data_IF_753224174091
#
_entry.id   IF_753224174091
#
_cell.length_a   1.000
_cell.length_b   1.000
_cell.length_c   1.000
_cell.angle_alpha   90.00
_cell.angle_beta   90.00
_cell.angle_gamma   90.00
#
_symmetry.space_group_name_H-M   'P 1'
#
loop_
_entity.id
_entity.type
_entity.pdbx_description
1 polymer ?
#
# COMPACT_ATOMS: atom_id res chain seq x y z
N UNK A 1 -11.91 -8.56 13.38
CA UNK A 1 -11.77 -7.68 12.20
C UNK A 1 -10.10 -6.95 12.79
N UNK A 2 -9.37 -6.84 11.81
CA UNK A 2 -8.14 -6.16 11.52
C UNK A 2 -8.33 -4.72 11.20
N UNK A 3 -7.59 -3.85 11.80
CA UNK A 3 -7.61 -2.72 11.68
C UNK A 3 -5.85 -1.93 11.69
N UNK A 4 -5.89 -0.85 10.22
CA UNK A 4 -4.67 -0.64 10.01
C UNK A 4 -4.86 1.18 9.99
N UNK A 5 -5.40 1.97 10.77
CA UNK A 5 -4.99 3.45 10.48
C UNK A 5 -3.54 3.80 10.50
N UNK A 6 -3.51 4.90 9.22
CA UNK A 6 -2.74 6.10 9.09
C UNK A 6 -2.97 6.81 9.41
N UNK A 7 -1.47 7.19 10.39
CA UNK A 7 -1.55 8.38 11.23
C UNK A 7 0.17 8.90 11.59
N UNK A 8 -0.19 10.23 12.04
CA UNK A 8 1.54 10.96 12.39
C UNK A 8 1.72 10.68 13.41
N UNK A 9 2.90 10.16 14.06
CA UNK A 9 3.33 9.33 15.06
C UNK A 9 5.02 10.06 15.42
N UNK A 10 4.80 10.75 16.49
CA UNK A 10 6.23 10.66 17.42
C UNK A 10 6.85 9.91 18.19
N UNK A 11 7.69 8.68 17.56
CA UNK A 11 8.61 8.39 17.98
C UNK A 11 9.98 8.76 18.60
N UNK A 12 10.47 8.64 19.69
CA UNK A 12 11.79 9.08 20.55
C UNK A 12 12.46 10.29 19.51
N UNK A 13 11.30 11.43 19.48
CA UNK A 13 11.74 12.72 19.01
C UNK A 13 11.66 12.97 17.66
N UNK A 14 11.49 11.75 16.91
CA UNK A 14 11.47 11.46 15.23
C UNK A 14 9.83 10.90 14.83
N UNK A 15 9.36 11.81 13.89
CA UNK A 15 8.12 12.03 12.98
C UNK A 15 8.27 11.04 11.93
N UNK A 16 7.03 10.17 12.05
CA UNK A 16 6.46 9.43 11.37
C UNK A 16 5.55 9.63 10.63
N UNK A 17 5.10 8.97 9.27
CA UNK A 17 3.90 8.69 9.33
C UNK A 17 3.90 7.09 8.64
N UNK A 18 3.00 6.63 9.58
CA UNK A 18 2.71 5.42 10.34
C UNK A 18 1.40 4.58 10.12
N UNK A 19 1.17 3.59 9.76
CA UNK A 19 0.30 2.34 9.44
C UNK A 19 0.57 1.66 10.77
N UNK A 20 -0.58 1.73 11.98
CA UNK A 20 -0.44 0.87 12.83
C UNK A 20 -1.22 -0.40 12.76
N UNK A 21 -1.14 -1.50 13.31
CA UNK A 21 -1.61 -2.60 12.69
C UNK A 21 -2.27 -3.39 14.03
N UNK A 22 -3.30 -3.33 13.79
CA UNK A 22 -4.34 -3.69 14.99
C UNK A 22 -5.00 -4.92 15.01
N UNK A 23 -5.01 -5.96 16.02
CA UNK A 23 -5.39 -7.31 15.69
C UNK A 23 -6.83 -7.61 15.98
N UNK A 24 -7.29 -8.49 15.96
CA UNK A 24 -8.75 -8.74 16.21
C UNK A 24 -9.18 -8.34 17.66
N UNK A 25 -8.31 -8.55 18.91
CA UNK A 25 -8.64 -7.80 19.94
C UNK A 25 -8.25 -6.50 20.26
N UNK A 26 -8.08 -6.04 19.39
CA UNK A 26 -8.34 -4.56 19.26
C UNK A 26 -6.67 -4.30 20.20
N UNK A 27 -5.72 -4.76 20.26
CA UNK A 27 -4.31 -4.20 20.69
C UNK A 27 -3.47 -4.06 19.41
N UNK A 28 -3.03 -2.65 19.75
CA UNK A 28 -1.62 -2.40 18.74
C UNK A 28 -0.60 -3.61 18.75
N UNK A 29 -0.23 -4.27 17.64
CA UNK A 29 0.61 -5.19 17.64
C UNK A 29 2.03 -5.08 17.02
N UNK A 30 1.72 -4.03 16.18
CA UNK A 30 3.33 -3.29 15.41
C UNK A 30 2.43 -2.61 14.41
N UNK A 31 3.77 -1.64 13.82
CA UNK A 31 3.20 -0.77 12.83
C UNK A 31 4.18 -0.38 11.81
N UNK A 32 3.99 -0.45 10.40
CA UNK A 32 4.79 0.26 9.42
C UNK A 32 4.89 1.12 9.22
N UNK A 33 6.46 1.70 9.19
CA UNK A 33 6.36 3.60 8.71
C UNK A 33 7.15 2.95 7.02
N UNK A 34 6.73 4.95 6.53
CA UNK A 34 6.59 5.00 5.29
C UNK A 34 8.12 5.24 4.96
N UNK A 35 8.88 4.58 4.09
CA UNK A 35 10.20 4.07 4.03
C UNK A 35 10.75 5.66 2.94
N UNK A 36 9.95 5.91 1.68
CA UNK A 36 10.56 6.97 1.01
C UNK A 36 9.03 8.09 1.33
N UNK A 37 10.37 8.96 1.86
CA UNK A 37 9.60 10.43 2.11
C UNK A 37 9.07 11.63 0.56
N UNK A 38 7.73 11.96 0.37
CA UNK A 38 8.08 12.63 -0.99
C UNK A 38 8.38 14.21 -0.11
N UNK A 39 8.67 14.45 -1.78
CA UNK A 39 9.32 16.09 -1.90
C UNK A 39 8.80 16.52 -2.69
N UNK A 40 7.55 17.66 -2.89
CA UNK A 40 6.87 17.96 -4.21
C UNK A 40 5.82 19.19 -3.69
N UNK A 41 5.81 20.12 -4.84
CA UNK A 41 4.92 20.84 -5.04
C UNK A 41 3.68 20.26 -3.78
N UNK A 42 3.13 21.12 -2.54
CA UNK A 42 2.37 21.29 -1.88
C UNK A 42 2.56 19.53 -0.51
N UNK A 43 3.27 18.87 -1.04
CA UNK A 43 3.73 17.79 -0.20
C UNK A 43 5.22 18.09 0.59
N UNK A 44 5.19 19.14 1.26
CA UNK A 44 6.81 19.27 1.85
C UNK A 44 7.04 17.79 2.48
N UNK A 45 6.81 16.49 2.95
CA UNK A 45 7.12 15.86 3.95
C UNK A 45 8.27 15.48 4.52
N UNK A 46 9.07 15.58 3.23
CA UNK A 46 10.82 15.74 4.07
C UNK A 46 11.25 16.84 5.21
N UNK A 47 10.18 17.64 5.49
CA UNK A 47 10.72 19.10 5.89
C UNK A 47 10.65 18.50 7.47
N UNK A 48 9.81 17.20 7.44
CA UNK A 48 9.13 17.09 9.20
C UNK A 48 8.94 15.69 9.39
N UNK A 49 8.83 14.34 8.05
CA UNK A 49 9.34 13.03 8.85
C UNK A 49 10.47 12.89 8.54
N UNK A 50 10.44 11.69 9.35
CA UNK A 50 11.74 10.66 9.23
C UNK A 50 11.57 9.53 8.48
N UNK A 51 12.33 9.16 7.48
CA UNK A 51 12.19 7.65 6.61
C UNK A 51 12.07 6.62 7.80
N UNK A 52 11.72 5.30 7.51
CA UNK A 52 11.27 4.38 8.25
C UNK A 52 13.16 3.55 8.12
N UNK A 53 13.53 3.12 9.62
CA UNK A 53 14.60 2.80 9.56
C UNK A 53 14.21 1.18 10.06
N UNK A 54 13.45 0.73 9.82
CA UNK A 54 13.07 -0.75 9.78
C UNK A 54 12.72 -1.42 8.56
N UNK A 55 12.41 -0.76 7.36
CA UNK A 55 11.79 -1.32 5.96
C UNK A 55 10.36 -1.55 6.26
N UNK A 56 9.94 -2.20 5.12
CA UNK A 56 8.60 -2.27 5.06
C UNK A 56 8.52 -3.55 5.80
N UNK A 57 7.06 -3.78 6.05
CA UNK A 57 6.17 -4.55 7.14
C UNK A 57 5.52 -5.53 6.09
N UNK A 58 5.59 -6.83 7.14
CA UNK A 58 4.18 -8.38 6.48
C UNK A 58 4.02 -8.43 7.65
N UNK A 59 2.83 -8.36 8.22
CA UNK A 59 1.92 -9.02 8.96
C UNK A 59 0.92 -10.07 8.92
N UNK A 60 1.43 -11.51 9.76
CA UNK A 60 0.54 -12.65 9.39
C UNK A 60 -0.67 -12.59 10.26
N UNK A 61 -1.92 -12.95 9.29
CA UNK A 61 -3.37 -13.02 9.63
C UNK A 61 -3.80 -14.62 9.35
N UNK A 62 -5.01 -14.98 10.09
CA UNK A 62 -5.24 -16.52 10.02
C UNK A 62 -5.57 -16.43 8.32
N UNK A 63 -6.07 -15.72 7.76
CA UNK A 63 -6.64 -15.54 5.82
C UNK A 63 -5.22 -15.68 5.70
N UNK A 64 -3.99 -14.57 5.83
CA UNK A 64 -2.96 -14.85 4.41
C UNK A 64 -2.18 -14.03 5.20
N UNK A 65 -0.77 -13.52 4.39
CA UNK A 65 0.32 -12.14 4.76
C UNK A 65 0.08 -10.91 3.99
N UNK A 66 -0.33 -9.81 5.14
CA UNK A 66 -0.77 -8.71 4.73
C UNK A 66 0.53 -7.72 5.05
N UNK A 67 1.16 -7.00 3.89
CA UNK A 67 2.15 -5.75 3.28
C UNK A 67 1.56 -4.79 3.62
N UNK A 68 1.75 -3.60 4.44
CA UNK A 68 1.98 -2.39 3.94
C UNK A 68 2.69 -1.66 3.29
N UNK A 69 2.56 -0.63 2.30
CA UNK A 69 3.13 0.24 1.94
C UNK A 69 2.81 1.57 1.83
N UNK A 70 3.09 2.43 2.19
CA UNK A 70 2.62 3.91 2.66
C UNK A 70 2.56 5.00 1.70
N UNK A 71 1.34 5.63 0.73
CA UNK A 71 1.36 6.84 -0.19
C UNK A 71 2.55 6.54 -0.71
N UNK A 72 3.47 7.78 -1.48
CA UNK A 72 4.49 7.56 -2.21
C UNK A 72 5.60 6.39 -1.76
N UNK A 73 5.44 5.50 -1.29
CA UNK A 73 6.52 4.31 -1.28
C UNK A 73 5.60 3.57 -2.79
N UNK A 74 4.58 3.85 -3.08
CA UNK A 74 3.82 2.91 -3.91
C UNK A 74 4.55 3.23 -5.40
N UNK A 75 5.11 4.20 -5.52
CA UNK A 75 5.86 4.77 -6.98
C UNK A 75 7.20 3.80 -6.76
N UNK A 76 7.28 3.23 -5.95
CA UNK A 76 9.40 2.47 -6.23
C UNK A 76 8.41 1.16 -6.18
N UNK A 77 8.58 0.54 -7.10
CA UNK A 77 8.74 -1.22 -7.56
C UNK A 77 9.06 -2.30 -6.51
N UNK A 78 10.10 -1.80 -5.76
CA UNK A 78 11.05 -2.65 -4.45
C UNK A 78 9.77 -2.64 -3.35
N UNK A 79 9.13 -1.28 -3.34
CA UNK A 79 7.76 -1.46 -2.42
C UNK A 79 7.48 -2.80 -1.63
N UNK A 80 6.71 -3.10 -3.19
CA UNK A 80 5.11 -3.70 -2.85
C UNK A 80 6.09 -5.51 -3.54
N UNK A 81 7.24 -5.07 -4.39
CA UNK A 81 8.30 -6.25 -4.39
C UNK A 81 8.73 -7.01 -3.24
N UNK A 82 9.40 -6.05 -2.23
CA UNK A 82 9.86 -6.41 -1.00
C UNK A 82 8.65 -7.03 -0.15
N UNK A 83 7.44 -6.66 0.25
CA UNK A 83 6.65 -7.03 0.67
C UNK A 83 5.99 -8.46 0.51
N UNK A 84 5.93 -9.07 -1.25
CA UNK A 84 5.82 -9.99 -1.60
C UNK A 84 6.51 -10.63 -1.60
N UNK A 85 7.90 -10.44 -1.63
CA UNK A 85 9.02 -11.39 -1.31
C UNK A 85 8.92 -11.94 0.45
N UNK A 86 8.74 -10.90 1.36
CA UNK A 86 8.57 -11.65 2.22
C UNK A 86 7.35 -12.14 2.79
N UNK A 87 6.69 -12.38 1.58
CA UNK A 87 5.31 -13.32 1.78
C UNK A 87 3.54 -13.10 1.47
N UNK A 88 3.84 -11.47 1.15
CA UNK A 88 2.32 -10.71 1.27
C UNK A 88 1.38 -11.59 0.34
N UNK A 89 0.35 -11.42 0.36
CA UNK A 89 -0.59 -12.19 -0.50
C UNK A 89 -2.03 -11.06 -0.39
N UNK A 90 -1.64 -10.23 0.06
CA UNK A 90 -2.60 -8.78 0.02
C UNK A 90 -1.20 -7.16 0.60
N UNK A 91 -1.66 -6.79 -0.41
CA UNK A 91 -0.96 -4.87 0.25
C UNK A 91 -1.79 -4.07 0.26
N UNK A 92 -2.28 -3.21 1.85
CA UNK A 92 -2.75 -2.38 1.31
C UNK A 92 -1.57 -0.92 1.33
N UNK A 93 -2.81 -0.01 0.84
CA UNK A 93 -1.90 1.34 0.71
C UNK A 93 -2.72 2.35 1.32
N UNK A 94 -2.36 2.99 2.07
CA UNK A 94 -2.94 4.04 2.70
C UNK A 94 -2.07 5.27 1.86
N UNK A 95 -3.00 6.12 1.16
CA UNK A 95 -2.52 7.11 0.47
C UNK A 95 -3.55 8.40 0.47
N UNK A 96 -3.05 9.80 -0.11
CA UNK A 96 -3.07 11.32 -0.28
C UNK A 96 -2.77 11.60 -1.64
N UNK A 97 -3.63 11.32 -2.29
CA UNK A 97 -3.14 11.73 -3.71
C UNK A 97 -4.26 12.52 -4.20
N UNK A 98 -3.77 13.42 -4.73
CA UNK A 98 -4.33 14.77 -5.14
C UNK A 98 -5.20 14.34 -7.10
N UNK A 99 -5.81 15.19 -7.78
CA UNK A 99 -6.02 15.31 -8.90
C UNK A 99 -5.15 16.22 -9.55
N UNK A 100 -3.83 16.50 -9.43
CA UNK A 100 -2.44 17.30 -10.36
C UNK A 100 -1.76 15.58 -10.40
N UNK A 101 -2.12 14.61 -9.77
CA UNK A 101 -1.37 13.15 -10.64
C UNK A 101 -2.58 12.92 -11.66
N UNK A 102 -2.16 12.54 -12.94
CA UNK A 102 -3.40 11.88 -13.50
C UNK A 102 -3.66 10.74 -13.55
N UNK A 103 -5.21 10.56 -13.54
CA UNK A 103 -6.21 9.68 -12.89
C UNK A 103 -5.52 8.56 -13.15
N UNK A 104 -5.72 8.10 -14.84
CA UNK A 104 -5.28 6.95 -15.14
C UNK A 104 -4.26 5.76 -14.81
N UNK A 105 -2.97 7.70 -14.54
CA UNK A 105 -1.39 6.53 -14.08
C UNK A 105 -2.17 5.84 -12.62
N UNK A 106 -2.56 6.61 -12.02
CA UNK A 106 -2.88 6.44 -10.30
C UNK A 106 -3.49 4.77 -10.43
N UNK A 107 -4.60 4.39 -11.43
CA UNK A 107 -5.22 3.71 -11.50
C UNK A 107 -4.20 2.09 -12.44
N UNK A 108 -3.43 2.44 -13.05
CA UNK A 108 -2.39 1.30 -14.35
C UNK A 108 -1.28 1.08 -12.82
N UNK A 109 -0.50 2.37 -12.39
CA UNK A 109 0.64 1.68 -11.48
C UNK A 109 -0.37 0.51 -10.21
N UNK A 110 -1.18 1.09 -9.57
CA UNK A 110 -1.60 -0.13 -8.91
C UNK A 110 -1.93 -1.36 -9.67
N UNK A 111 -2.66 -1.42 -10.47
CA UNK A 111 -2.87 -2.66 -11.39
C UNK A 111 -1.36 -3.71 -12.32
N UNK A 112 -0.58 -2.77 -12.56
CA UNK A 112 0.70 -3.18 -12.92
C UNK A 112 1.05 -3.94 -12.00
N UNK A 113 1.86 -2.90 -10.90
CA UNK A 113 2.12 -3.84 -9.86
C UNK A 113 1.45 -5.18 -8.89
N UNK A 114 0.23 -4.91 -9.28
CA UNK A 114 -0.64 -6.02 -8.15
C UNK A 114 -0.55 -7.37 -9.45
N UNK A 115 -0.69 -7.27 -10.68
CA UNK A 115 -0.26 -8.18 -11.62
C UNK A 115 1.41 -8.80 -11.92
N UNK A 116 2.35 -7.55 -11.90
CA UNK A 116 3.82 -7.74 -11.52
C UNK A 116 4.34 -8.97 -10.45
N UNK A 117 3.66 -8.59 -9.53
CA UNK A 117 4.15 -8.92 -8.16
C UNK A 117 2.95 -10.32 -7.66
N UNK A 118 1.60 -10.64 -8.62
CA UNK A 118 0.89 -11.91 -8.59
C UNK A 118 0.46 -11.19 -7.04
N UNK A 119 -0.35 -10.04 -6.56
CA UNK A 119 -0.78 -10.11 -5.39
C UNK A 119 -1.94 -9.52 -5.00
N UNK A 120 -2.90 -9.36 -4.27
CA UNK A 120 -4.09 -8.17 -3.81
C UNK A 120 -3.47 -7.09 -3.80
N UNK A 121 -4.00 -5.89 -4.48
CA UNK A 121 -3.64 -4.67 -3.56
C UNK A 121 -5.15 -3.53 -3.37
N UNK A 122 -5.11 -3.56 -2.37
CA UNK A 122 -6.58 -2.59 -2.21
C UNK A 122 -5.41 -1.07 -1.25
N UNK A 123 -6.09 -0.31 -2.13
CA UNK A 123 -5.49 1.40 -1.89
C UNK A 123 -6.24 2.27 -1.20
N UNK A 124 -6.81 2.78 -0.46
CA UNK A 124 -7.61 3.82 0.58
C UNK A 124 -6.55 5.49 0.24
N UNK A 125 -7.58 5.83 -0.53
CA UNK A 125 -6.99 7.37 -0.72
C UNK A 125 -7.86 7.86 0.08
N UNK A 126 -7.45 9.36 0.02
CA UNK A 126 -8.22 10.39 0.87
C UNK A 126 -9.28 11.58 -0.30
N UNK A 127 -10.40 11.67 0.24
CA UNK A 127 -10.96 12.62 -0.32
C UNK A 127 -11.38 13.88 0.57
N UNK A 128 -12.05 14.69 -0.75
CA UNK A 128 -11.93 16.84 -0.34
C UNK A 128 -11.27 17.61 -0.73
N UNK A 129 -11.23 18.39 -0.14
CA UNK A 129 -10.17 19.82 -0.24
C UNK A 129 -9.37 19.93 1.01
N UNK A 130 -8.32 20.15 1.05
CA UNK A 130 -7.73 21.30 2.26
C UNK A 130 -7.17 22.49 1.37
N UNK A 131 -6.90 23.45 1.68
CA UNK A 131 -6.11 24.89 1.02
C UNK A 131 -6.07 24.32 -0.50
N UNK A 132 -4.98 24.45 -0.42
CA UNK A 132 -4.61 24.48 -2.39
C UNK A 132 -5.10 22.81 -3.08
N UNK A 133 -4.93 21.83 -2.19
CA UNK A 133 -5.14 20.24 -2.38
C UNK A 133 -6.38 19.90 -2.56
N UNK A 134 -6.77 19.18 -3.71
CA UNK A 134 -8.32 18.98 -4.26
C UNK A 134 -7.43 17.00 -4.65
N UNK A 135 -7.76 16.34 -2.83
CA UNK A 135 -8.05 14.80 -3.51
C UNK A 135 -8.90 13.83 -4.02
N UNK A 136 -8.83 13.30 -5.13
CA UNK A 136 -8.73 12.29 -5.78
C UNK A 136 -9.65 11.24 -5.16
N UNK A 137 -9.90 10.48 -4.15
CA UNK A 137 -10.49 9.26 -3.94
C UNK A 137 -10.33 8.42 -4.73
N UNK A 138 -10.86 7.48 -5.29
CA UNK A 138 -10.90 6.58 -6.19
C UNK A 138 -10.13 5.49 -5.38
N UNK A 139 -10.19 5.49 -4.58
CA UNK A 139 -9.67 4.29 -3.47
C UNK A 139 -10.14 2.66 -4.51
N UNK A 140 -9.72 1.92 -4.69
CA UNK A 140 -9.84 0.79 -5.28
C UNK A 140 -9.08 -0.85 -4.75
N UNK A 141 -9.19 -1.99 -5.47
CA UNK A 141 -9.00 -2.93 -4.98
C UNK A 141 -8.89 -3.66 -5.97
N UNK A 142 -7.54 -4.69 -6.26
CA UNK A 142 -6.88 -5.06 -7.71
C UNK A 142 -6.57 -6.68 -7.32
N UNK A 143 -6.75 -7.56 -8.53
CA UNK A 143 -6.41 -9.07 -7.75
C UNK A 143 -5.55 -8.88 -8.70
N UNK A 144 -4.43 -10.36 -8.48
CA UNK A 144 -3.18 -10.44 -8.54
C UNK A 144 -3.14 -10.68 -10.40
N UNK A 145 -4.20 -10.57 -11.18
CA UNK A 145 -3.81 -10.42 -12.56
C UNK A 145 -4.14 -9.03 -13.05
N UNK A 146 -3.86 -7.74 -12.22
CA UNK A 146 -3.72 -6.64 -12.48
C UNK A 146 -5.62 -6.44 -12.70
N UNK A 147 -6.91 -6.60 -12.29
CA UNK A 147 -8.29 -6.52 -12.49
C UNK A 147 -8.96 -5.94 -11.43
N UNK A 148 -9.46 -4.93 -11.40
CA UNK A 148 -10.19 -4.06 -10.88
C UNK A 148 -11.36 -4.77 -10.03
N UNK A 149 -11.60 -5.26 -8.67
CA UNK A 149 -12.60 -6.11 -8.35
C UNK A 149 -13.69 -5.01 -7.95
N UNK A 150 -13.61 -3.53 -7.28
CA UNK A 150 -14.14 -3.01 -7.04
C UNK A 150 -13.33 -1.38 -6.90
N UNK A 151 -14.25 -0.14 -7.32
CA UNK A 151 -13.35 0.51 -7.12
C UNK A 151 -14.52 2.08 -6.31
N UNK A 152 -13.77 3.02 -5.66
CA UNK A 152 -14.66 3.88 -5.17
C UNK A 152 -14.73 5.24 -6.34
N UNK A 153 -15.78 6.34 -6.27
CA UNK A 153 -15.79 7.22 -6.42
C UNK A 153 -15.05 8.64 -5.62
N UNK A 154 -15.16 9.79 -6.14
CA UNK A 154 -14.13 11.09 -5.54
C UNK A 154 -15.09 11.14 -4.14
N UNK A 155 -15.99 10.61 -3.87
CA UNK A 155 -16.87 11.26 -2.59
C UNK A 155 -16.81 10.09 -1.17
N UNK A 156 -16.99 10.87 -0.15
CA UNK A 156 -16.40 9.86 0.92
C UNK A 156 -17.90 8.77 1.54
N UNK A 157 -17.15 7.58 1.35
CA UNK A 157 -17.67 6.36 1.18
C UNK A 157 -17.04 5.01 2.10
N UNK A 158 -17.94 4.16 2.18
CA UNK A 158 -17.29 2.86 2.29
C UNK A 158 -16.69 1.63 1.46
N UNK A 159 -15.72 1.40 0.97
CA UNK A 159 -15.60 0.58 -0.05
C UNK A 159 -15.33 -1.17 0.84
N UNK A 160 -16.42 -1.60 0.48
CA UNK A 160 -15.90 -3.21 0.65
C UNK A 160 -16.29 -3.79 -0.27
N UNK A 161 -15.44 -5.49 -0.14
CA UNK A 161 -15.50 -6.47 -1.45
C UNK A 161 -14.85 -7.30 -0.73
N UNK A 162 -15.27 -9.14 -1.07
CA UNK A 162 -14.96 -10.17 -0.71
C UNK A 162 -13.64 -10.41 -1.77
N UNK A 163 -12.61 -11.13 -0.85
CA UNK A 163 -11.60 -11.49 -1.73
C UNK A 163 -10.83 -13.00 -1.16
N UNK A 164 -10.48 -13.71 -2.03
CA UNK A 164 -9.53 -14.91 -1.67
C UNK A 164 -8.27 -14.84 -1.87
N UNK A 165 -7.70 -14.81 -0.53
CA UNK A 165 -6.16 -14.35 -0.51
C UNK A 165 -5.25 -15.86 -1.32
N UNK A 166 -6.22 -16.99 -1.16
CA UNK A 166 -4.91 -18.10 -1.72
C UNK A 166 -5.10 -18.00 -3.07
N UNK A 167 -6.08 -17.24 -4.15
CA UNK A 167 -6.29 -16.73 -5.19
C UNK A 167 -4.23 -16.69 -5.40
N UNK A 168 -3.58 -15.66 -4.77
CA UNK A 168 -2.84 -14.94 -5.22
C UNK A 168 -1.34 -15.98 -5.22
N UNK A 169 -1.67 -16.72 -3.70
CA UNK A 169 -0.23 -18.48 -3.87
C UNK A 169 -0.64 -19.36 -5.19
N UNK A 170 -1.76 -19.53 -5.60
CA UNK A 170 -2.18 -20.36 -6.90
C UNK A 170 -1.79 -19.69 -7.66
N UNK A 171 -1.69 -18.70 -8.05
CA UNK A 171 -1.57 -17.74 -9.21
C UNK A 171 -0.01 -17.84 -9.05
N UNK A 172 0.99 -17.50 -8.58
CA UNK A 172 2.47 -17.70 -8.68
C UNK A 172 2.77 -19.10 -8.56
N UNK A 173 2.20 -20.03 -8.02
CA UNK A 173 2.30 -21.73 -8.22
C UNK A 173 2.47 -21.50 -9.74
N UNK A 174 1.14 -21.39 -10.51
CA UNK A 174 0.88 -21.62 -11.97
C UNK A 174 1.69 -20.91 -13.20
N UNK A 175 2.63 -19.51 -12.19
CA UNK A 175 2.81 -18.30 -13.43
C UNK A 175 4.09 -18.05 -12.56
N UNK A 176 5.22 -18.13 -12.13
CA UNK A 176 6.27 -18.13 -11.41
C UNK A 176 6.92 -17.21 -11.67
N UNK A 177 6.71 -15.73 -12.12
CA UNK A 177 7.21 -14.42 -12.18
C UNK A 177 8.29 -14.24 -11.64
N UNK A 178 7.92 -14.18 -10.01
CA UNK A 178 8.82 -14.30 -8.67
C UNK A 178 9.65 -15.38 -8.74
N UNK A 179 9.46 -16.53 -9.08
CA UNK A 179 10.61 -17.66 -8.88
C UNK A 179 11.62 -17.45 -10.06
N UNK A 180 11.13 -16.51 -10.99
CA UNK A 180 12.29 -16.19 -12.70
C UNK A 180 12.99 -15.63 -12.15
N UNK A 181 13.01 -14.85 -10.81
CA UNK A 181 14.13 -13.70 -10.60
C UNK A 181 15.45 -13.83 -10.57
N UNK A 182 16.27 -13.48 -11.03
CA UNK A 182 18.00 -13.14 -11.15
C UNK A 182 18.40 -12.52 -9.78
N UNK A 183 18.51 -12.68 -8.93
CA UNK A 183 19.20 -11.03 -7.97
C UNK A 183 20.28 -11.19 -7.90
N UNK A 184 21.18 -11.90 -8.04
CA UNK A 184 22.64 -12.02 -8.33
C UNK A 184 23.42 -11.24 -9.59
N UNK A 185 21.83 -10.50 -10.65
CA UNK A 185 21.86 -9.62 -11.57
C UNK A 185 21.13 -8.42 -11.16
N UNK A 186 20.51 -8.18 -10.23
CA UNK A 186 20.20 -7.07 -10.01
C UNK A 186 21.20 -6.13 -8.57
N UNK A 187 21.36 -5.31 -8.61
CA UNK A 187 22.01 -4.22 -7.95
C UNK A 187 23.16 -4.91 -6.73
#
# INVERSE_FOLDING_TARGET
>A
IYISPNVYMNIENKKYDTSLWINRQGAIVDKAKMVHIAQAENFYEQDYYTPSDDGFKVFDTEYGKVGVVICYDRHLPESIRTCVLKGADLIIIPTANTKAEPMEMFEWEVRVQAMENQVFVAMCNRVGKEDNMDFSGQSLVVDPKGEVICKADDSEQLLACDIDLKQAKELRKKVPYIGTRRPEWYL
#
